data_IF_375447278404
#
_entry.id   IF_375447278404
#
_cell.length_a   1.000
_cell.length_b   1.000
_cell.length_c   1.000
_cell.angle_alpha   90.00
_cell.angle_beta   90.00
_cell.angle_gamma   90.00
#
_symmetry.space_group_name_H-M   'P 1'
#
loop_
_entity.id
_entity.type
_entity.pdbx_description
1 polymer ?
#
# COMPACT_ATOMS: atom_id res chain seq x y z
N UNK A 1 5.45 12.54 -17.31
CA UNK A 1 5.26 12.15 -15.76
C UNK A 1 3.98 11.18 -15.52
N UNK A 2 3.04 11.30 -15.60
CA UNK A 2 1.75 10.12 -15.70
C UNK A 2 2.04 8.93 -16.40
N UNK A 3 2.70 8.83 -17.43
CA UNK A 3 2.78 7.49 -18.01
C UNK A 3 3.66 6.00 -17.65
N UNK A 4 4.23 6.87 -16.04
CA UNK A 4 5.14 6.21 -15.61
C UNK A 4 5.10 5.34 -14.37
N UNK A 5 3.97 6.04 -13.99
CA UNK A 5 2.91 6.04 -12.35
C UNK A 5 2.58 4.39 -13.05
N UNK A 6 2.53 3.82 -11.57
CA UNK A 6 1.75 2.53 -11.90
C UNK A 6 1.13 2.06 -10.20
N UNK A 7 -0.25 2.42 -9.99
CA UNK A 7 -0.98 2.03 -9.26
C UNK A 7 -1.30 0.84 -8.88
N UNK A 8 -1.16 -0.08 -8.03
CA UNK A 8 -1.35 -1.43 -7.58
C UNK A 8 -2.44 -1.72 -6.86
N UNK A 9 -2.05 -0.54 -5.64
CA UNK A 9 -2.68 -0.81 -4.76
C UNK A 9 -4.51 -0.92 -4.68
N UNK A 10 -5.32 -1.47 -4.39
CA UNK A 10 -6.71 -1.31 -4.54
C UNK A 10 -7.42 -0.62 -3.44
N UNK A 11 -6.58 0.21 -2.16
CA UNK A 11 -7.04 1.09 -0.80
C UNK A 11 -7.00 2.08 -1.17
N UNK A 12 -5.39 2.74 -1.22
CA UNK A 12 -5.34 4.13 -1.32
C UNK A 12 -4.63 4.35 -2.10
N UNK A 13 -4.96 4.59 -3.63
CA UNK A 13 -4.03 4.77 -4.89
C UNK A 13 -2.95 6.22 -4.48
N UNK A 14 -3.81 7.12 -3.53
CA UNK A 14 -3.14 8.55 -2.94
C UNK A 14 -1.66 8.34 -2.51
N UNK A 15 -1.68 7.50 -1.32
CA UNK A 15 -0.46 7.05 -0.51
C UNK A 15 0.45 6.12 -1.50
N UNK A 16 0.31 5.29 -2.18
CA UNK A 16 0.95 4.82 -2.57
C UNK A 16 1.60 5.75 -4.27
N UNK A 17 1.28 6.66 -4.98
CA UNK A 17 1.27 7.35 -6.07
C UNK A 17 2.06 8.59 -5.01
N UNK A 18 2.28 9.33 -4.36
CA UNK A 18 2.69 9.75 -3.73
C UNK A 18 4.41 9.53 -3.17
N UNK A 19 4.40 7.93 -2.48
CA UNK A 19 5.21 7.22 -2.14
C UNK A 19 6.17 7.16 -3.79
N UNK A 20 5.51 6.61 -4.69
CA UNK A 20 6.04 6.11 -6.11
C UNK A 20 7.16 7.45 -6.12
N UNK A 21 5.83 8.44 -6.51
CA UNK A 21 6.33 9.58 -6.76
C UNK A 21 8.08 10.37 -6.52
N UNK A 22 7.43 10.08 -4.65
CA UNK A 22 8.84 10.32 -4.04
C UNK A 22 10.26 9.52 -4.25
N UNK A 23 9.85 8.34 -4.34
CA UNK A 23 10.81 7.07 -4.90
C UNK A 23 11.34 7.28 -6.45
N UNK A 24 10.60 7.98 -7.39
CA UNK A 24 11.18 7.99 -8.63
C UNK A 24 11.69 9.80 -8.80
N UNK A 25 11.52 10.28 -7.55
CA UNK A 25 11.85 11.90 -7.94
C UNK A 25 11.05 12.23 -8.72
N UNK A 26 9.74 12.41 -8.95
CA UNK A 26 9.10 12.47 -9.74
C UNK A 26 8.91 14.53 -8.92
N UNK A 27 9.00 15.25 -9.29
CA UNK A 27 8.82 16.68 -8.98
C UNK A 27 7.25 17.27 -8.82
N UNK A 28 6.82 17.26 -7.09
CA UNK A 28 5.42 17.14 -6.79
C UNK A 28 5.47 18.58 -6.25
N UNK A 29 4.57 19.46 -6.60
CA UNK A 29 3.84 20.67 -5.88
C UNK A 29 2.54 20.45 -5.30
N UNK A 30 2.44 21.34 -4.26
CA UNK A 30 0.97 21.34 -3.77
C UNK A 30 0.31 22.90 -3.59
N UNK A 31 -0.65 22.66 -3.84
CA UNK A 31 -1.80 23.76 -4.28
C UNK A 31 -2.17 24.19 -2.83
N UNK A 32 -2.33 25.49 -1.87
CA UNK A 32 -2.84 25.56 -0.49
C UNK A 32 -4.27 25.43 -0.89
N UNK A 33 -4.91 24.60 0.04
CA UNK A 33 -6.47 24.78 -0.39
C UNK A 33 -6.96 25.41 0.92
N UNK A 34 -7.78 26.52 1.15
CA UNK A 34 -8.61 26.79 2.69
C UNK A 34 -9.28 25.45 3.32
N UNK A 35 -9.65 25.32 4.05
CA UNK A 35 -10.27 23.82 4.73
C UNK A 35 -11.82 24.84 5.00
N UNK A 36 -12.53 24.40 5.01
CA UNK A 36 -13.83 25.01 5.27
C UNK A 36 -14.14 24.59 6.92
N UNK A 37 -14.95 25.11 7.53
CA UNK A 37 -15.45 24.39 9.06
C UNK A 37 -16.30 23.35 8.81
N UNK A 38 -15.52 22.46 9.96
CA UNK A 38 -16.17 21.34 10.08
C UNK A 38 -17.96 21.10 10.79
N UNK A 39 -18.53 21.09 9.03
CA UNK A 39 -19.85 21.20 9.41
C UNK A 39 -20.22 20.01 9.88
N UNK A 40 -19.96 19.17 10.00
CA UNK A 40 -20.19 17.62 10.52
C UNK A 40 -19.65 16.56 10.70
N UNK A 41 -19.45 15.53 11.68
CA UNK A 41 -18.57 14.43 12.17
C UNK A 41 -18.55 13.78 10.90
N UNK A 42 -17.23 13.33 10.69
CA UNK A 42 -16.75 12.66 9.17
C UNK A 42 -17.38 10.93 9.14
N UNK A 43 -17.53 11.30 8.50
CA UNK A 43 -18.02 9.37 7.43
C UNK A 43 -17.03 8.59 7.19
N UNK A 44 -15.75 8.88 7.38
CA UNK A 44 -14.78 8.44 6.38
C UNK A 44 -14.10 7.66 7.35
N UNK A 45 -13.71 8.10 8.24
CA UNK A 45 -12.46 7.98 9.57
C UNK A 45 -13.34 8.19 10.75
N UNK A 46 -13.39 7.39 11.89
CA UNK A 46 -14.40 8.05 13.33
C UNK A 46 -13.28 8.79 14.35
N UNK A 47 -11.90 8.28 13.45
CA UNK A 47 -10.94 9.32 14.73
C UNK A 47 -9.44 8.96 13.74
N UNK A 48 -8.92 10.26 13.73
CA UNK A 48 -7.26 9.94 13.44
C UNK A 48 -6.28 9.00 13.50
N UNK A 49 -6.58 8.54 14.98
CA UNK A 49 -5.55 6.96 15.23
C UNK A 49 -6.28 6.15 14.45
N UNK A 50 -7.84 5.63 13.80
CA UNK A 50 -8.51 4.77 13.10
C UNK A 50 -8.14 4.87 11.65
N UNK A 51 -7.71 6.16 11.37
CA UNK A 51 -7.36 6.51 9.94
C UNK A 51 -5.67 6.08 9.86
N UNK A 52 -5.11 6.06 10.65
CA UNK A 52 -3.57 6.31 10.92
C UNK A 52 -3.50 4.43 10.72
N UNK A 53 -4.29 3.99 11.95
CA UNK A 53 -3.79 2.40 11.78
C UNK A 53 -4.29 1.61 10.40
N UNK A 54 -5.58 2.10 10.03
CA UNK A 54 -6.15 1.66 8.59
C UNK A 54 -5.51 1.51 7.74
N UNK A 55 -4.28 2.79 7.46
CA UNK A 55 -3.85 3.04 6.23
C UNK A 55 -2.08 2.53 6.32
N UNK A 56 -1.59 1.97 7.72
CA UNK A 56 -0.13 1.74 8.04
C UNK A 56 0.07 0.43 7.28
N UNK A 57 -1.09 -0.40 7.35
CA UNK A 57 -0.88 -2.05 6.58
C UNK A 57 -0.47 -1.37 4.74
N UNK A 58 -1.24 -0.24 4.35
CA UNK A 58 -1.16 -0.17 3.02
C UNK A 58 -0.08 0.61 2.92
N UNK A 59 0.75 1.27 3.60
CA UNK A 59 1.82 2.13 3.62
C UNK A 59 2.92 0.84 4.08
N UNK A 60 3.13 -0.25 4.64
CA UNK A 60 3.96 -0.70 5.31
C UNK A 60 3.65 -1.64 4.02
N UNK A 61 3.18 -2.34 3.44
CA UNK A 61 2.92 -3.15 1.81
C UNK A 61 3.96 -2.21 0.47
N UNK A 62 3.11 -0.91 0.88
CA UNK A 62 3.77 0.11 -0.77
C UNK A 62 5.20 -0.03 -0.07
N UNK A 63 5.81 0.29 1.27
CA UNK A 63 6.99 0.73 1.64
C UNK A 63 8.03 -0.97 1.24
N UNK A 64 7.33 -1.91 1.95
CA UNK A 64 7.85 -3.43 1.45
C UNK A 64 8.23 -3.73 0.08
N UNK A 65 7.57 -3.26 -0.58
CA UNK A 65 7.38 -3.27 -2.52
C UNK A 65 8.54 -2.57 -2.74
N UNK A 66 9.09 -0.91 -2.14
CA UNK A 66 10.25 -0.44 -2.83
C UNK A 66 11.32 -0.25 -2.20
N UNK A 67 11.34 -0.98 -0.52
CA UNK A 67 12.47 -0.86 -0.01
C UNK A 67 12.26 -2.33 0.91
N UNK A 68 12.67 -3.15 -0.24
CA UNK A 68 12.59 -5.00 0.64
C UNK A 68 13.36 -5.26 1.97
N UNK A 69 14.54 -5.03 1.36
CA UNK A 69 16.05 -5.51 1.76
C UNK A 69 16.06 -4.94 3.42
N UNK A 70 15.41 -3.57 3.36
CA UNK A 70 15.33 -2.96 4.64
C UNK A 70 14.29 -3.20 5.72
N UNK A 71 13.79 -3.74 5.45
CA UNK A 71 12.32 -4.07 6.05
C UNK A 71 12.37 -5.43 6.62
N UNK A 72 13.03 -6.79 5.90
CA UNK A 72 13.52 -7.82 6.18
C UNK A 72 14.97 -7.97 6.97
N UNK A 73 15.60 -7.17 6.82
CA UNK A 73 16.99 -6.99 7.46
C UNK A 73 16.56 -6.45 8.95
N UNK A 74 15.75 -5.24 9.18
CA UNK A 74 15.08 -5.20 10.54
C UNK A 74 14.19 -6.46 11.07
N UNK A 75 13.63 -7.14 10.55
CA UNK A 75 12.76 -7.86 10.62
C UNK A 75 13.79 -9.15 11.37
N UNK A 76 14.95 -9.52 10.73
CA UNK A 76 15.97 -10.28 10.67
C UNK A 76 16.61 -9.96 11.71
N UNK A 77 17.15 -8.88 12.34
CA UNK A 77 17.87 -8.19 13.07
C UNK A 77 17.08 -8.50 14.69
N UNK A 78 15.78 -8.16 14.90
CA UNK A 78 15.11 -8.33 15.77
C UNK A 78 14.82 -9.82 16.18
N UNK A 79 15.32 -10.18 15.20
CA UNK A 79 14.93 -12.37 15.63
C UNK A 79 16.36 -12.45 16.03
N UNK A 80 17.35 -12.35 15.41
CA UNK A 80 18.81 -12.48 15.55
C UNK A 80 19.47 -11.77 16.71
N UNK A 81 18.74 -10.48 16.95
CA UNK A 81 19.49 -10.24 18.93
C UNK A 81 18.71 -10.99 19.68
N UNK A 82 17.42 -11.38 20.58
CA UNK A 82 17.39 -12.25 21.04
C UNK A 82 17.87 -13.82 20.70
N UNK A 83 17.64 -14.20 19.67
CA UNK A 83 18.73 -15.27 19.13
C UNK A 83 19.97 -15.51 19.87
N UNK A 84 20.89 -14.68 19.49
CA UNK A 84 22.38 -14.20 19.81
C UNK A 84 22.86 -14.57 21.02
N UNK A 85 21.54 -13.76 22.20
CA UNK A 85 21.29 -13.73 23.29
C UNK A 85 20.86 -14.70 23.78
N UNK A 86 20.62 -15.50 23.23
CA UNK A 86 19.98 -17.58 24.21
C UNK A 86 21.24 -18.11 23.71
N UNK A 87 21.76 -17.99 22.62
CA UNK A 87 23.10 -18.55 21.86
C UNK A 87 24.35 -18.38 22.77
N UNK A 88 24.52 -16.90 22.97
CA UNK A 88 25.67 -16.40 23.99
C UNK A 88 25.79 -17.01 25.60
N UNK A 89 23.97 -16.82 26.02
CA UNK A 89 23.73 -17.58 27.08
C UNK A 89 24.20 -18.93 27.49
N UNK A 90 24.18 -20.05 26.11
CA UNK A 90 24.26 -21.24 26.09
C UNK A 90 26.05 -21.59 26.62
N UNK A 91 26.20 -20.83 25.38
CA UNK A 91 27.62 -21.20 25.63
C UNK A 91 28.44 -20.57 26.29
N UNK A 92 28.16 -20.00 27.62
CA UNK A 92 28.77 -19.38 28.39
C UNK A 92 28.58 -20.76 29.88
N UNK A 93 27.17 -21.25 29.99
CA UNK A 93 27.15 -22.40 30.35
C UNK A 93 27.82 -23.75 30.07
N UNK A 94 27.94 -23.27 28.78
CA UNK A 94 28.99 -24.89 28.12
C UNK A 94 30.23 -24.79 28.32
N UNK A 95 30.64 -23.58 28.39
CA UNK A 95 32.48 -23.44 29.00
C UNK A 95 32.42 -23.22 30.30
N UNK A 96 31.25 -23.32 31.32
CA UNK A 96 31.48 -23.30 32.68
C UNK A 96 31.05 -25.00 33.22
N UNK A 97 31.17 -25.87 32.05
CA UNK A 97 31.03 -27.14 32.27
C UNK A 97 29.65 -27.83 32.85
N UNK A 98 28.37 -26.75 32.78
CA UNK A 98 26.68 -26.99 33.08
C UNK A 98 26.33 -27.55 31.59
N UNK A 99 26.86 -27.64 30.30
CA UNK A 99 25.98 -27.69 29.27
C UNK A 99 24.89 -28.93 28.90
N UNK A 100 25.17 -30.01 29.83
CA UNK A 100 24.31 -30.85 29.74
C UNK A 100 22.67 -30.35 30.12
N UNK A 101 22.20 -29.63 30.89
CA UNK A 101 21.12 -29.06 31.24
C UNK A 101 20.05 -28.18 29.98
N UNK A 102 21.13 -27.87 29.16
CA UNK A 102 20.67 -26.79 28.25
C UNK A 102 20.00 -26.86 27.04
N UNK A 103 20.07 -28.22 26.48
CA UNK A 103 19.86 -28.54 25.51
C UNK A 103 18.66 -27.65 24.80
N UNK A 104 17.44 -27.48 25.51
CA UNK A 104 16.14 -26.89 24.80
C UNK A 104 16.73 -25.21 24.43
N UNK A 105 17.46 -24.65 25.09
CA UNK A 105 17.59 -23.25 24.98
C UNK A 105 18.62 -23.37 23.59
N UNK A 106 19.53 -24.22 23.49
CA UNK A 106 20.01 -24.96 22.01
C UNK A 106 19.43 -24.76 21.31
N UNK A 107 17.88 -25.28 21.24
CA UNK A 107 16.79 -25.85 20.37
C UNK A 107 16.57 -24.32 19.78
N UNK A 108 16.16 -23.80 20.79
CA UNK A 108 15.56 -22.43 20.82
C UNK A 108 16.43 -21.43 19.97
N UNK A 109 17.47 -21.38 20.12
CA UNK A 109 18.14 -20.10 20.25
C UNK A 109 18.71 -20.70 18.49
N UNK A 110 18.80 -21.83 18.28
CA UNK A 110 19.10 -22.83 16.95
C UNK A 110 18.30 -22.19 15.72
N UNK A 111 16.96 -22.57 16.17
CA UNK A 111 15.89 -22.42 15.52
C UNK A 111 15.67 -20.63 14.91
N UNK A 112 15.54 -20.10 16.16
CA UNK A 112 15.53 -18.29 16.36
C UNK A 112 16.68 -17.79 14.99
N UNK A 113 17.82 -18.35 15.20
CA UNK A 113 19.05 -18.32 14.21
C UNK A 113 18.50 -18.64 12.51
N UNK A 114 18.18 -19.40 12.54
CA UNK A 114 17.72 -20.20 11.69
C UNK A 114 16.74 -19.46 10.55
N UNK A 115 15.63 -18.53 11.52
CA UNK A 115 14.96 -18.21 10.76
C UNK A 115 15.08 -16.50 10.51
N UNK A 116 15.97 -16.03 11.51
CA UNK A 116 16.60 -15.15 11.35
C UNK A 116 17.73 -14.77 9.81
N UNK A 117 18.30 -15.86 9.58
CA UNK A 117 19.15 -16.10 8.80
C UNK A 117 18.07 -16.38 7.06
N UNK A 118 17.14 -16.85 7.20
CA UNK A 118 15.86 -17.13 5.85
C UNK A 118 15.22 -15.55 6.02
N UNK A 119 15.03 -15.06 7.12
CA UNK A 119 14.35 -13.72 7.25
C UNK A 119 15.28 -12.63 6.09
N UNK A 120 16.58 -12.33 6.51
CA UNK A 120 17.92 -12.48 5.99
C UNK A 120 17.62 -12.23 4.26
N UNK A 121 17.82 -13.80 4.29
CA UNK A 121 17.72 -14.43 2.60
C UNK A 121 16.42 -13.30 2.02
N UNK A 122 15.39 -13.70 2.50
CA UNK A 122 13.97 -13.27 1.79
C UNK A 122 14.43 -11.45 1.50
N UNK A 123 14.87 -11.11 2.48
CA UNK A 123 15.39 -9.44 2.13
C UNK A 123 16.49 -9.14 0.53
N UNK A 124 17.18 -10.12 0.66
CA UNK A 124 18.03 -10.08 -0.94
C UNK A 124 16.92 -10.65 -1.90
N UNK A 125 15.98 -11.67 -1.63
CA UNK A 125 15.45 -12.57 -3.18
C UNK A 125 14.30 -10.98 -3.35
N UNK A 126 13.84 -10.19 -1.69
CA UNK A 126 12.74 -9.19 -2.49
C UNK A 126 13.55 -7.70 -3.04
N UNK A 127 14.97 -7.65 -2.61
CA UNK A 127 15.04 -6.83 -3.23
C UNK A 127 15.69 -6.91 -4.87
N UNK A 128 15.93 -8.20 -5.36
CA UNK A 128 16.20 -8.46 -6.64
C UNK A 128 15.15 -8.60 -7.46
N UNK A 129 13.95 -9.09 -6.51
CA UNK A 129 12.68 -8.61 -7.28
C UNK A 129 11.77 -7.25 -7.36
N UNK A 130 12.68 -6.80 -6.54
CA UNK A 130 12.47 -4.84 -6.74
C UNK A 130 12.83 -4.18 -7.47
N UNK A 131 14.09 -4.57 -7.28
CA UNK A 131 14.93 -3.99 -9.45
C UNK A 131 14.52 -4.97 -10.38
N UNK A 132 13.94 -6.31 -10.68
CA UNK A 132 12.80 -6.82 -11.45
C UNK A 132 11.34 -6.38 -12.13
N UNK A 133 11.12 -5.57 -10.90
CA UNK A 133 10.17 -4.67 -11.54
C UNK A 133 10.14 -3.39 -11.75
N UNK A 134 11.44 -2.65 -11.54
CA UNK A 134 11.82 -1.43 -12.02
C UNK A 134 12.08 -1.45 -13.55
N UNK A 135 12.47 -2.19 -13.80
CA UNK A 135 13.42 -3.01 -15.16
C UNK A 135 11.36 -3.19 -16.26
N UNK A 136 11.10 -4.33 -15.69
CA UNK A 136 9.45 -3.76 -16.02
C UNK A 136 8.81 -2.73 -16.21
N UNK A 137 8.66 -1.76 -15.26
CA UNK A 137 8.07 -0.39 -14.92
C UNK A 137 9.28 0.25 -16.34
N UNK A 138 9.93 0.76 -16.51
CA UNK A 138 10.77 1.06 -17.78
C UNK A 138 10.60 0.41 -19.34
N UNK A 139 10.30 -0.92 -19.37
CA UNK A 139 9.98 -1.54 -20.83
C UNK A 139 8.31 -0.94 -21.09
N UNK A 140 7.59 -1.31 -19.91
CA UNK A 140 6.35 -0.69 -19.87
C UNK A 140 6.08 0.55 -20.35
N UNK A 141 6.38 2.00 -19.72
CA UNK A 141 6.64 3.00 -20.23
C UNK A 141 7.13 3.21 -21.31
N UNK A 142 7.93 2.70 -22.21
CA UNK A 142 8.95 3.05 -23.41
C UNK A 142 7.57 2.64 -24.14
N UNK A 143 7.02 1.05 -24.10
CA UNK A 143 6.39 0.72 -25.31
C UNK A 143 5.07 1.50 -24.99
N UNK A 144 4.10 2.13 -24.13
CA UNK A 144 3.29 3.40 -24.19
C UNK A 144 3.86 4.38 -24.39
N UNK A 145 5.28 5.17 -24.35
CA UNK A 145 5.64 6.08 -25.07
C UNK A 145 5.48 5.73 -27.13
N UNK A 146 5.80 4.61 -27.48
CA UNK A 146 6.08 3.99 -28.51
C UNK A 146 4.51 3.91 -29.26
N UNK A 147 3.46 3.75 -28.39
CA UNK A 147 2.00 3.37 -28.75
C UNK A 147 1.63 4.86 -29.09
N UNK A 148 1.56 5.47 -28.16
CA UNK A 148 1.21 7.04 -27.83
C UNK A 148 2.16 7.89 -29.02
N UNK A 149 3.26 7.60 -29.58
CA UNK A 149 3.95 8.36 -30.87
C UNK A 149 2.82 7.80 -32.15
N UNK A 150 2.60 6.16 -32.19
CA UNK A 150 1.54 5.64 -33.33
C UNK A 150 0.52 6.06 -33.03
N UNK A 151 -0.36 6.45 -32.31
CA UNK A 151 -1.77 7.03 -32.83
C UNK A 151 -2.56 5.77 -31.99
N UNK A 152 -1.53 4.60 -31.34
CA UNK A 152 -2.76 3.47 -30.87
C UNK A 152 -3.58 4.14 -30.00
N UNK A 153 -5.02 3.61 -30.27
CA UNK A 153 -5.59 4.09 -28.67
C UNK A 153 -5.67 2.97 -27.77
N UNK A 154 -5.44 3.40 -26.17
CA UNK A 154 -5.46 2.68 -25.28
C UNK A 154 -6.80 1.56 -25.18
N UNK A 155 -6.00 0.37 -25.33
CA UNK A 155 -6.94 -0.70 -25.25
C UNK A 155 -8.12 -0.97 -24.04
N UNK A 156 -7.84 -0.30 -23.34
CA UNK A 156 -9.12 0.48 -21.77
C UNK A 156 -9.51 1.72 -21.81
N UNK A 157 -9.52 2.52 -23.24
CA UNK A 157 -10.40 3.22 -22.92
C UNK A 157 -11.99 3.01 -23.92
N UNK A 158 -12.48 3.02 -22.85
CA UNK A 158 -13.90 3.23 -23.19
C UNK A 158 -14.31 4.91 -23.77
N UNK A 159 -14.42 5.06 -24.74
CA UNK A 159 -14.63 6.57 -25.02
C UNK A 159 -15.96 6.79 -24.34
N UNK A 160 -16.48 8.16 -23.37
CA UNK A 160 -17.61 8.28 -22.92
C UNK A 160 -18.64 8.51 -24.09
N UNK A 161 -19.50 7.15 -24.04
CA UNK A 161 -20.24 7.51 -25.56
C UNK A 161 -20.28 8.68 -25.82
N UNK A 162 -20.46 9.33 -26.78
CA UNK A 162 -21.25 10.79 -27.91
C UNK A 162 -21.65 11.69 -26.58
N UNK A 163 -20.75 12.89 -26.85
CA UNK A 163 -21.19 14.32 -26.88
C UNK A 163 -21.40 15.13 -25.78
N UNK A 164 -22.46 14.18 -25.15
CA UNK A 164 -23.04 15.04 -23.95
C UNK A 164 -21.59 14.22 -22.76
N UNK A 165 -21.14 15.39 -22.16
CA UNK A 165 -20.25 14.85 -20.96
C UNK A 165 -20.99 14.52 -20.04
N UNK A 166 -20.61 13.94 -18.85
CA UNK A 166 -21.23 13.18 -17.85
C UNK A 166 -21.40 14.81 -16.69
N UNK A 167 -23.04 14.40 -16.78
CA UNK A 167 -23.37 15.17 -15.63
C UNK A 167 -22.83 15.62 -14.72
N UNK A 168 -22.40 16.98 -14.63
CA UNK A 168 -21.37 17.16 -13.51
C UNK A 168 -21.71 16.88 -12.05
N UNK A 169 -20.78 15.55 -11.64
CA UNK A 169 -21.16 15.15 -10.31
C UNK A 169 -20.93 16.03 -9.00
N UNK A 170 -19.57 16.90 -9.48
CA UNK A 170 -19.26 17.92 -8.21
C UNK A 170 -19.28 19.38 -8.81
N UNK A 171 -19.57 20.36 -8.36
CA UNK A 171 -19.83 21.92 -8.87
C UNK A 171 -20.74 22.51 -7.83
N UNK A 172 -20.94 23.90 -7.88
CA UNK A 172 -21.96 24.89 -7.92
C UNK A 172 -23.30 24.38 -8.40
N UNK A 173 -23.39 23.66 -9.28
CA UNK A 173 -24.35 23.08 -10.72
C UNK A 173 -24.72 21.78 -10.21
N UNK A 174 -24.10 20.79 -9.33
CA UNK A 174 -24.38 19.93 -8.96
C UNK A 174 -25.70 18.92 -8.68
N UNK A 175 -26.48 18.47 -8.45
CA UNK A 175 -27.62 17.83 -7.92
C UNK A 175 -27.60 17.69 -6.26
N UNK A 176 -28.28 17.86 -5.41
CA UNK A 176 -28.11 17.26 -4.26
C UNK A 176 -27.59 15.63 -4.21
N UNK A 177 -26.69 15.84 -2.97
CA UNK A 177 -26.03 14.74 -2.89
C UNK A 177 -26.59 13.39 -2.96
N UNK A 178 -27.06 12.39 -3.68
CA UNK A 178 -28.03 11.40 -3.55
C UNK A 178 -27.11 10.34 -2.71
N UNK A 179 -26.29 10.16 -1.78
CA UNK A 179 -25.86 9.84 -0.96
C UNK A 179 -27.13 9.11 0.58
N UNK A 180 -28.13 8.03 -0.36
CA UNK A 180 -28.80 7.62 1.25
C UNK A 180 -29.05 7.81 2.57
N UNK A 181 -29.90 8.76 1.99
CA UNK A 181 -30.86 9.14 3.08
C UNK A 181 -32.50 8.20 2.78
N UNK A 182 -32.48 7.22 3.72
CA UNK A 182 -33.72 6.57 3.26
C UNK A 182 -35.29 7.53 3.40
N UNK A 183 -35.64 8.22 2.27
CA UNK A 183 -36.84 8.12 1.77
C UNK A 183 -37.24 7.25 0.45
N UNK A 184 -37.18 6.14 0.06
CA UNK A 184 -38.45 6.10 -1.16
C UNK A 184 -39.05 6.73 -1.06
N UNK A 185 -39.42 7.38 -2.73
CA UNK A 185 -40.59 8.03 -2.62
C UNK A 185 -41.43 7.01 -2.56
N UNK A 186 -42.68 7.45 -1.27
CA UNK A 186 -43.94 6.92 -1.62
C UNK A 186 -44.94 6.57 -2.37
N UNK A 187 -45.70 5.02 -2.97
CA UNK A 187 -46.29 4.59 -3.32
C UNK A 187 -47.19 5.69 -3.96
N UNK A 188 -47.48 6.36 -4.66
CA UNK A 188 -48.70 6.72 -5.31
C UNK A 188 -49.59 5.41 -5.88
N UNK A 189 -50.63 5.63 -5.00
CA UNK A 189 -52.13 4.97 -4.94
C UNK A 189 -52.49 4.80 -6.41
N UNK A 190 -52.23 4.45 -7.27
CA UNK A 190 -53.52 4.22 -8.73
C UNK A 190 -54.68 4.21 -7.97
N UNK A 191 -55.95 4.83 -8.40
CA UNK A 191 -56.90 5.32 -8.21
C UNK A 191 -57.51 4.31 -9.29
N UNK A 192 -58.32 3.26 -8.59
CA UNK A 192 -59.00 2.29 -9.15
C UNK A 192 -60.16 2.40 -9.80
N UNK A 193 -60.62 2.71 -10.95
CA UNK A 193 -61.46 3.66 -11.38
C UNK A 193 -62.25 2.22 -12.59
N UNK A 194 -63.28 2.03 -11.94
CA UNK A 194 -64.31 0.68 -12.88
C UNK A 194 -63.86 0.04 -13.77
#
# INVERSE_FOLDING_TARGET
AALQMQVVSKFTYTLETIIQAGKMLVAVEHVPIRTNEQTRASRLFPSMWAYVRRNAGSIFRVYSLYEPMRVFFIAAAAVALPSAVIWARFLYFFFAGEGQGHVQSLILGSTLMIISVQLAALGVVGDILAGSRVLQQRILERVRRVELTLGVEPSHYEPAADAEGPERTTGAQSGPATGKDGQRPREAQQPVAR
#
